data_IF_646431353092
#
_entry.id   IF_646431353092
#
_cell.length_a   1.000
_cell.length_b   1.000
_cell.length_c   1.000
_cell.angle_alpha   90.00
_cell.angle_beta   90.00
_cell.angle_gamma   90.00
#
_symmetry.space_group_name_H-M   'P 1'
#
loop_
_entity.id
_entity.type
_entity.pdbx_description
1 polymer ?
#
# COMPACT_ATOMS: atom_id res chain seq x y z
N UNK A 1 14.22 -17.41 -2.80
CA UNK A 1 12.87 -16.60 -3.38
C UNK A 1 13.43 -15.48 -3.06
N UNK A 2 13.20 -14.53 -4.39
CA UNK A 2 13.11 -13.07 -3.92
C UNK A 2 11.75 -12.15 -4.05
N UNK A 3 11.77 -11.70 -2.96
CA UNK A 3 10.32 -10.90 -2.45
C UNK A 3 10.29 -9.82 -3.16
N UNK A 4 9.58 -9.46 -4.20
CA UNK A 4 9.04 -8.28 -5.18
C UNK A 4 8.14 -7.28 -4.59
N UNK A 5 8.42 -6.36 -3.54
CA UNK A 5 7.22 -5.46 -3.09
C UNK A 5 7.22 -3.94 -3.78
N UNK A 6 6.24 -3.68 -4.41
CA UNK A 6 5.93 -1.94 -5.42
C UNK A 6 4.66 -1.32 -4.62
N UNK A 7 5.25 -0.12 -3.97
CA UNK A 7 4.01 0.79 -3.54
C UNK A 7 4.17 2.10 -4.39
N UNK A 8 3.01 2.57 -4.71
CA UNK A 8 3.32 3.43 -5.37
C UNK A 8 2.45 4.45 -4.60
N UNK A 9 2.32 5.87 -4.05
CA UNK A 9 1.44 7.00 -3.40
C UNK A 9 1.52 7.82 -3.88
N UNK A 10 0.49 8.61 -4.06
CA UNK A 10 0.08 9.29 -4.89
C UNK A 10 -1.05 10.32 -4.11
N UNK A 11 -0.78 11.48 -3.65
CA UNK A 11 -1.92 12.61 -2.57
C UNK A 11 -1.37 13.76 -3.02
N UNK A 12 -2.83 14.54 -3.16
CA UNK A 12 -3.18 15.91 -3.02
C UNK A 12 -3.78 16.36 -1.94
N UNK A 13 -2.90 17.75 -1.35
CA UNK A 13 -3.21 18.43 -0.12
C UNK A 13 -3.44 20.02 -0.89
N UNK A 14 -4.94 19.97 -0.62
CA UNK A 14 -5.29 21.25 -1.02
C UNK A 14 -5.30 22.19 0.52
N UNK A 15 -4.57 23.42 0.36
CA UNK A 15 -4.49 24.53 0.89
C UNK A 15 -3.07 24.83 1.63
N UNK A 16 -2.72 24.95 3.23
CA UNK A 16 -1.34 24.60 3.02
C UNK A 16 -0.86 23.36 3.56
N UNK A 17 0.52 23.60 3.77
CA UNK A 17 1.54 22.12 4.10
C UNK A 17 0.93 21.18 5.00
N UNK A 18 -0.15 21.90 5.96
CA UNK A 18 -0.52 21.60 7.07
C UNK A 18 -1.97 21.23 7.06
N UNK A 19 -2.74 21.27 5.37
CA UNK A 19 -4.01 20.82 5.50
C UNK A 19 -4.47 19.90 5.43
N UNK A 20 -5.85 19.43 5.25
CA UNK A 20 -6.74 17.86 4.95
C UNK A 20 -6.12 18.05 3.36
N UNK A 21 -6.32 16.60 2.93
CA UNK A 21 -5.94 15.89 1.70
C UNK A 21 -6.54 14.51 1.81
N UNK A 22 -6.10 14.21 0.53
CA UNK A 22 -6.43 12.68 -0.09
C UNK A 22 -5.29 12.14 -0.18
N UNK A 23 -5.04 11.10 0.26
CA UNK A 23 -3.88 10.32 -0.07
C UNK A 23 -4.54 8.63 -0.84
N UNK A 24 -4.25 8.45 -1.96
CA UNK A 24 -4.20 7.32 -2.76
C UNK A 24 -3.06 6.64 -2.58
N UNK A 25 -3.14 5.31 -2.20
CA UNK A 25 -2.01 4.40 -2.28
C UNK A 25 -2.38 3.10 -3.14
N UNK A 26 -1.51 2.76 -3.63
CA UNK A 26 -1.76 1.32 -4.94
C UNK A 26 -0.16 0.55 -4.31
N UNK A 27 -0.93 -0.79 -4.09
CA UNK A 27 0.55 -1.49 -3.21
C UNK A 27 0.14 -3.04 -4.13
N UNK A 28 1.74 -3.49 -4.69
CA UNK A 28 1.29 -4.73 -5.05
C UNK A 28 2.35 -5.54 -4.61
N UNK A 29 2.18 -6.76 -4.34
CA UNK A 29 3.13 -7.73 -3.62
C UNK A 29 3.03 -9.00 -3.52
N UNK A 30 4.34 -9.32 -4.10
CA UNK A 30 4.70 -10.78 -4.78
C UNK A 30 5.40 -11.40 -4.32
N UNK A 31 5.30 -12.18 -3.14
CA UNK A 31 5.92 -12.61 -1.87
C UNK A 31 5.81 -13.76 -0.91
N UNK A 32 6.20 -14.82 0.25
CA UNK A 32 5.73 -15.50 0.82
C UNK A 32 4.76 -14.73 1.76
N UNK A 33 3.44 -15.47 1.95
CA UNK A 33 2.76 -14.87 3.30
C UNK A 33 3.27 -14.66 4.19
N UNK A 34 2.95 -13.13 4.87
CA UNK A 34 2.99 -12.63 5.90
C UNK A 34 2.33 -12.66 6.73
N UNK A 35 1.34 -13.53 6.69
CA UNK A 35 0.41 -13.72 8.35
C UNK A 35 1.04 -15.03 8.48
N UNK A 36 1.13 -15.58 9.70
CA UNK A 36 2.66 -16.41 10.06
C UNK A 36 1.34 -17.69 10.41
N UNK A 37 0.09 -17.95 9.41
CA UNK A 37 -0.54 -19.42 9.35
C UNK A 37 -0.38 -19.90 7.95
N UNK A 38 0.82 -19.04 6.73
CA UNK A 38 0.77 -19.62 5.57
C UNK A 38 2.20 -19.21 4.96
N UNK A 39 3.37 -19.25 6.44
CA UNK A 39 4.47 -19.35 5.12
C UNK A 39 5.33 -19.50 4.23
N UNK A 40 4.55 -20.96 3.85
CA UNK A 40 4.68 -21.43 2.58
C UNK A 40 4.08 -21.08 1.53
N UNK A 41 3.11 -20.21 1.32
CA UNK A 41 2.55 -20.10 0.81
C UNK A 41 2.81 -18.77 -0.33
N UNK A 42 3.49 -18.61 -1.99
CA UNK A 42 3.17 -17.72 -2.70
C UNK A 42 1.86 -17.13 -2.30
N UNK A 43 2.41 -15.91 -1.97
CA UNK A 43 1.00 -15.15 -2.54
C UNK A 43 0.85 -13.64 -3.46
N UNK A 44 0.62 -13.48 -4.25
CA UNK A 44 0.32 -12.20 -5.26
C UNK A 44 -0.82 -11.70 -4.77
N UNK A 45 -0.73 -10.05 -3.76
CA UNK A 45 -1.99 -8.93 -3.94
C UNK A 45 -1.86 -7.82 -4.27
N UNK A 46 -2.42 -7.53 -4.72
CA UNK A 46 -3.04 -6.03 -5.27
C UNK A 46 -3.81 -5.40 -4.26
N UNK A 47 -3.47 -4.29 -3.88
CA UNK A 47 -4.51 -3.35 -2.61
C UNK A 47 -4.42 -2.10 -3.49
N UNK A 48 -5.86 -0.92 -3.23
CA UNK A 48 -6.09 0.26 -3.78
C UNK A 48 -6.70 0.35 -2.45
N UNK A 49 -6.25 1.80 -2.11
CA UNK A 49 -6.34 2.51 -0.77
C UNK A 49 -6.71 3.53 -0.96
N UNK A 50 -7.48 4.41 -0.11
CA UNK A 50 -7.37 5.83 0.27
C UNK A 50 -7.79 6.48 1.73
N UNK A 51 -7.15 7.41 1.86
CA UNK A 51 -6.86 7.85 3.47
C UNK A 51 -7.10 9.19 3.46
N UNK A 52 -8.01 9.85 3.75
CA UNK A 52 -9.00 11.29 3.97
C UNK A 52 -8.56 11.80 5.20
N UNK A 53 -7.74 12.89 5.37
CA UNK A 53 -7.51 13.62 7.13
C UNK A 53 -8.24 14.55 6.37
N UNK A 54 -9.38 14.82 7.82
CA UNK A 54 -10.35 15.90 8.39
C UNK A 54 -9.86 16.30 9.62
#
# INVERSE_FOLDING_TARGET
DEILSFNLTAGVKLGRWNSRGVLIYFMFYDGFDIYGQYFNLKRKFTGLGCSFEF
#
